data_IF_869087668227
#
_entry.id   IF_869087668227
#
_cell.length_a   1.000
_cell.length_b   1.000
_cell.length_c   1.000
_cell.angle_alpha   90.00
_cell.angle_beta   90.00
_cell.angle_gamma   90.00
#
_symmetry.space_group_name_H-M   'P 1'
#
loop_
_entity.id
_entity.type
_entity.pdbx_description
1 polymer ?
#
# COMPACT_ATOMS: atom_id res chain seq x y z
N UNK A 1 -10.29 -22.62 11.50
CA UNK A 1 -9.24 -22.92 9.76
C UNK A 1 -9.25 -21.29 10.02
N UNK A 2 -7.97 -20.61 10.92
CA UNK A 2 -7.44 -19.58 10.46
C UNK A 2 -6.15 -19.41 9.00
N UNK A 3 -6.99 -18.63 8.56
CA UNK A 3 -6.30 -17.85 7.88
C UNK A 3 -5.35 -17.83 7.62
N UNK A 4 -4.40 -18.29 7.46
CA UNK A 4 -2.87 -17.87 7.36
C UNK A 4 -3.03 -16.43 6.18
N UNK A 5 -3.14 -15.42 6.53
CA UNK A 5 -2.70 -14.57 6.07
C UNK A 5 -1.57 -14.42 5.13
N UNK A 6 -1.81 -14.81 4.33
CA UNK A 6 -0.08 -14.65 3.26
C UNK A 6 0.45 -13.55 2.97
N UNK A 7 1.91 -13.36 3.29
CA UNK A 7 2.69 -12.18 3.57
C UNK A 7 2.32 -11.56 1.92
N UNK A 8 2.60 -10.14 2.05
CA UNK A 8 2.60 -9.19 0.57
C UNK A 8 4.23 -10.01 0.40
N UNK A 9 3.17 -9.68 -1.35
CA UNK A 9 4.64 -9.94 -1.86
C UNK A 9 5.20 -11.48 -2.00
N UNK A 10 4.51 -12.42 -1.09
CA UNK A 10 5.13 -13.94 -1.42
C UNK A 10 4.80 -14.25 -2.70
N UNK A 11 5.88 -15.15 -3.11
CA UNK A 11 5.56 -15.58 -4.58
C UNK A 11 6.35 -14.74 -5.59
N UNK A 12 7.04 -13.20 -5.40
CA UNK A 12 7.39 -12.40 -6.09
C UNK A 12 8.97 -12.41 -5.52
N UNK A 13 9.78 -12.59 -6.93
CA UNK A 13 11.22 -12.36 -6.80
C UNK A 13 11.55 -10.64 -6.19
N UNK A 14 12.95 -10.62 -6.05
CA UNK A 14 12.85 -9.48 -5.82
C UNK A 14 13.55 -7.81 -7.17
N UNK A 15 13.46 -9.05 -8.02
CA UNK A 15 13.21 -8.13 -9.32
C UNK A 15 12.12 -7.87 -9.24
N UNK A 16 11.08 -8.61 -9.52
CA UNK A 16 9.50 -8.22 -9.40
C UNK A 16 8.95 -7.52 -8.87
N UNK A 17 9.18 -7.50 -7.31
CA UNK A 17 9.17 -6.37 -6.56
C UNK A 17 9.56 -4.66 -6.61
N UNK A 18 10.90 -5.22 -6.74
CA UNK A 18 11.92 -3.89 -7.36
C UNK A 18 11.10 -2.73 -8.40
N UNK A 19 10.69 -3.49 -9.51
CA UNK A 19 10.32 -3.34 -11.15
C UNK A 19 8.43 -2.94 -10.17
N UNK A 20 7.71 -2.80 -9.45
CA UNK A 20 6.78 -2.14 -8.99
C UNK A 20 6.21 -0.51 -9.18
N UNK A 21 6.33 -0.09 -10.10
CA UNK A 21 5.95 1.60 -10.26
C UNK A 21 4.63 2.22 -9.75
N UNK A 22 3.94 1.47 -9.89
CA UNK A 22 2.16 1.79 -9.72
C UNK A 22 1.72 1.15 -8.53
N UNK A 23 1.14 1.76 -7.38
CA UNK A 23 0.33 1.33 -6.24
C UNK A 23 -0.73 1.52 -6.09
N UNK A 24 -1.56 0.94 -6.19
CA UNK A 24 -3.03 1.25 -6.34
C UNK A 24 -3.72 1.14 -4.60
N UNK A 25 -4.32 1.70 -4.35
CA UNK A 25 -4.54 1.73 -3.21
C UNK A 25 -6.39 2.03 -2.71
N UNK A 26 -6.98 1.42 -1.90
CA UNK A 26 -8.36 1.93 -1.56
C UNK A 26 -8.25 3.32 -0.49
N UNK A 27 -8.77 3.60 -0.16
CA UNK A 27 -8.45 4.59 0.99
C UNK A 27 -9.54 4.35 2.41
N UNK A 28 -10.52 3.92 2.40
CA UNK A 28 -11.39 3.92 3.63
C UNK A 28 -11.27 2.55 4.27
N UNK A 29 -10.96 2.88 5.55
CA UNK A 29 -10.25 1.33 6.52
C UNK A 29 -9.21 1.07 5.80
N UNK A 30 -8.25 1.29 4.63
CA UNK A 30 -7.32 0.62 4.29
C UNK A 30 -5.96 1.62 4.15
N UNK A 31 -5.87 3.04 3.89
CA UNK A 31 -4.81 4.10 4.83
C UNK A 31 -5.36 4.45 5.61
N UNK A 32 -6.78 4.89 6.32
CA UNK A 32 -7.27 5.64 6.78
C UNK A 32 -7.67 4.31 7.61
N UNK A 33 -8.22 4.99 9.17
CA UNK A 33 -8.67 3.49 9.92
C UNK A 33 -9.54 4.69 11.37
N UNK A 34 -11.09 4.24 10.94
CA UNK A 34 -11.89 4.83 11.78
C UNK A 34 -12.18 6.24 11.10
N UNK A 35 -12.24 6.08 9.67
CA UNK A 35 -12.31 7.72 9.02
C UNK A 35 -10.99 8.90 9.34
N UNK A 36 -9.50 8.15 9.75
CA UNK A 36 -8.83 9.04 10.08
C UNK A 36 -7.88 8.48 9.61
N UNK A 37 -7.08 9.16 8.71
CA UNK A 37 -5.47 9.61 8.64
C UNK A 37 -4.04 9.16 9.75
N UNK A 38 -3.65 8.85 9.77
CA UNK A 38 -2.98 8.40 10.90
C UNK A 38 -1.48 8.52 10.00
N UNK A 39 -0.45 9.33 10.90
CA UNK A 39 0.62 9.62 10.48
C UNK A 39 1.85 8.80 9.68
N UNK A 40 2.00 7.60 10.39
CA UNK A 40 2.36 6.76 9.99
C UNK A 40 2.22 6.10 8.29
N UNK A 41 0.54 6.06 8.16
CA UNK A 41 0.08 5.95 6.86
C UNK A 41 1.24 7.18 5.68
N UNK A 42 0.36 8.34 6.12
CA UNK A 42 1.13 9.60 5.32
C UNK A 42 3.02 9.71 5.18
N UNK A 43 3.80 8.90 6.25
CA UNK A 43 5.37 8.85 6.52
C UNK A 43 5.80 7.85 5.10
N UNK A 44 4.73 6.79 5.29
CA UNK A 44 4.68 5.34 4.35
C UNK A 44 4.73 5.85 2.65
N UNK A 45 3.38 6.85 2.37
CA UNK A 45 3.00 7.63 1.08
C UNK A 45 4.33 8.30 0.51
N UNK A 46 4.74 8.96 1.20
CA UNK A 46 6.18 9.94 1.32
C UNK A 46 7.23 9.21 1.10
N UNK A 47 7.69 8.30 1.74
CA UNK A 47 8.86 7.26 1.32
C UNK A 47 8.55 7.02 0.08
N UNK A 48 7.39 6.13 -0.37
CA UNK A 48 7.04 5.76 -1.78
C UNK A 48 6.73 6.75 -2.81
N UNK A 49 6.39 7.66 -2.57
CA UNK A 49 6.53 8.94 -3.55
C UNK A 49 8.40 9.77 -3.88
N UNK A 50 8.92 9.29 -2.85
CA UNK A 50 10.27 9.77 -2.50
C UNK A 50 11.19 8.76 -3.40
N UNK A 51 10.64 7.75 -3.50
CA UNK A 51 11.52 6.32 -4.34
C UNK A 51 10.54 6.49 -5.93
N UNK A 52 9.93 7.39 -6.20
CA UNK A 52 9.27 7.39 -7.91
C UNK A 52 8.28 6.65 -7.81
N UNK A 53 7.87 6.03 -7.15
CA UNK A 53 6.24 4.88 -6.94
C UNK A 53 5.06 6.27 -7.06
N UNK A 54 4.50 5.69 -8.62
CA UNK A 54 3.36 6.19 -8.64
C UNK A 54 2.23 5.62 -7.70
N UNK A 55 1.51 6.26 -6.79
CA UNK A 55 0.56 6.23 -5.60
C UNK A 55 -0.97 6.89 -6.37
N UNK A 56 -2.21 5.74 -6.48
CA UNK A 56 -3.42 5.80 -7.14
C UNK A 56 -4.60 5.59 -6.07
N UNK A 57 -4.93 6.64 -5.24
CA UNK A 57 -5.66 6.26 -4.20
C UNK A 57 -7.32 6.47 -4.97
N UNK A 58 -7.83 5.15 -4.76
CA UNK A 58 -9.40 5.16 -5.09
C UNK A 58 -9.86 4.96 -3.43
N UNK A 59 -11.43 5.73 -4.10
CA UNK A 59 -12.30 5.58 -3.02
C UNK A 59 -13.72 5.69 -4.02
N UNK A 60 -14.71 5.03 -3.68
CA UNK A 60 -16.16 4.82 -3.61
C UNK A 60 -16.94 5.95 -3.20
N UNK A 61 -16.41 6.45 -1.64
CA UNK A 61 -17.32 7.83 -1.70
C UNK A 61 -16.91 8.85 -2.63
#
# INVERSE_FOLDING_TARGET
MEIERGLPFTGLTDEERNGIEIIISDVDDTITKNGKLYPAALQSLWRLKRMGKMIVLVTGG
#
